data_IF_557968334637
#
_entry.id   IF_557968334637
#
_cell.length_a   1.000
_cell.length_b   1.000
_cell.length_c   1.000
_cell.angle_alpha   90.00
_cell.angle_beta   90.00
_cell.angle_gamma   90.00
#
_symmetry.space_group_name_H-M   'P 1'
#
loop_
_entity.id
_entity.type
_entity.pdbx_description
1 polymer ?
#
# COMPACT_ATOMS: atom_id res chain seq x y z
N UNK A 1 -8.44 10.30 -19.57
CA UNK A 1 -8.68 9.64 -18.65
C UNK A 1 -8.85 11.01 -17.34
N UNK A 2 -9.83 11.06 -15.90
CA UNK A 2 -9.78 10.94 -14.95
C UNK A 2 -8.98 10.75 -14.03
N UNK A 3 -8.32 11.26 -13.77
CA UNK A 3 -6.55 11.04 -12.49
C UNK A 3 -7.46 10.43 -11.37
N UNK A 4 -7.06 9.25 -11.17
CA UNK A 4 -7.80 8.52 -9.23
C UNK A 4 -6.96 8.96 -8.70
N UNK A 5 -7.63 9.57 -7.45
CA UNK A 5 -6.93 9.26 -6.43
C UNK A 5 -8.19 9.00 -5.24
N UNK A 6 -8.77 8.21 -4.57
CA UNK A 6 -9.90 8.34 -3.90
C UNK A 6 -9.55 7.55 -2.59
N UNK A 7 -10.03 8.42 -1.64
CA UNK A 7 -9.87 7.78 -0.27
C UNK A 7 -10.74 7.60 0.79
N UNK A 8 -10.72 5.73 1.15
CA UNK A 8 -12.08 5.34 1.97
C UNK A 8 -10.95 5.70 3.29
N UNK A 9 -12.35 5.84 4.32
CA UNK A 9 -12.17 5.97 5.70
C UNK A 9 -13.00 4.97 6.80
N UNK A 10 -12.19 4.48 7.20
CA UNK A 10 -13.35 3.56 8.21
C UNK A 10 -14.21 2.26 7.28
N UNK A 11 -12.67 1.68 6.22
CA UNK A 11 -12.72 1.01 5.39
C UNK A 11 -13.68 -0.87 6.06
N UNK A 12 -12.91 -1.19 7.33
CA UNK A 12 -13.49 -2.56 8.00
C UNK A 12 -14.06 -2.05 9.56
N UNK A 13 -15.38 -2.69 9.73
CA UNK A 13 -15.44 -2.84 10.82
C UNK A 13 -14.26 -2.92 12.20
N UNK A 14 -14.37 -2.44 13.28
CA UNK A 14 -13.35 -2.26 14.42
C UNK A 14 -13.04 -3.44 14.66
N UNK A 15 -13.21 -4.81 14.90
CA UNK A 15 -12.91 -6.24 14.99
C UNK A 15 -12.20 -6.51 14.41
N UNK A 16 -12.29 -6.00 12.85
CA UNK A 16 -11.75 -6.91 11.55
C UNK A 16 -10.41 -5.61 11.57
N UNK A 17 -10.54 -4.49 11.83
CA UNK A 17 -9.18 -3.55 11.87
C UNK A 17 -8.32 -3.68 13.14
N UNK A 18 -9.46 -4.43 13.84
CA UNK A 18 -8.08 -4.54 15.01
C UNK A 18 -7.23 -5.86 14.67
N UNK A 19 -8.07 -7.15 14.00
CA UNK A 19 -7.31 -7.79 13.88
C UNK A 19 -5.90 -7.49 12.75
N UNK A 20 -6.35 -6.56 11.87
CA UNK A 20 -5.48 -6.51 10.56
C UNK A 20 -4.15 -5.76 11.29
N UNK A 21 -4.27 -4.91 12.29
CA UNK A 21 -3.51 -3.84 13.74
C UNK A 21 -2.49 -4.66 14.04
N UNK A 22 -2.75 -5.79 14.29
CA UNK A 22 -2.34 -7.01 15.20
C UNK A 22 -1.35 -8.03 14.23
N UNK A 23 -2.35 -8.21 13.20
CA UNK A 23 -1.41 -8.95 12.32
C UNK A 23 0.08 -8.23 11.36
N UNK A 24 0.00 -6.80 11.07
CA UNK A 24 0.96 -6.14 10.75
C UNK A 24 1.90 -5.67 11.96
N UNK A 25 1.65 -5.84 13.02
CA UNK A 25 2.35 -5.60 13.89
C UNK A 25 3.33 -7.09 14.44
N UNK A 26 2.95 -7.85 14.27
CA UNK A 26 3.53 -9.63 14.25
C UNK A 26 4.70 -9.57 12.59
N UNK A 27 4.64 -9.02 11.87
CA UNK A 27 5.64 -9.05 10.88
C UNK A 27 6.85 -9.15 10.90
N UNK A 28 7.60 -10.43 11.13
CA UNK A 28 8.74 -10.50 10.79
C UNK A 28 9.63 -9.74 9.89
N UNK A 29 9.79 -8.31 9.95
CA UNK A 29 10.31 -7.29 8.95
C UNK A 29 11.51 -7.74 8.39
N UNK A 30 11.88 -7.66 6.93
CA UNK A 30 13.15 -7.65 6.84
C UNK A 30 13.70 -6.39 6.06
N UNK A 31 14.80 -5.76 6.50
CA UNK A 31 15.19 -4.62 6.04
C UNK A 31 16.50 -4.68 5.17
N UNK A 32 16.06 -4.27 3.94
CA UNK A 32 17.13 -3.81 2.88
C UNK A 32 16.15 -4.11 1.14
N UNK A 33 15.25 -3.27 1.62
CA UNK A 33 14.55 -3.28 0.24
C UNK A 33 14.27 -1.73 -0.31
N UNK A 34 14.42 -1.27 -1.42
CA UNK A 34 14.30 -0.52 -2.09
C UNK A 34 13.32 0.27 -3.29
N UNK A 35 12.23 1.13 -2.79
CA UNK A 35 11.21 1.01 -3.85
C UNK A 35 11.64 1.69 -5.29
N UNK A 36 12.49 1.92 -5.93
CA UNK A 36 13.45 2.18 -6.61
C UNK A 36 14.65 2.27 -6.64
N UNK A 37 15.52 1.77 -7.98
CA UNK A 37 17.11 1.24 -8.17
C UNK A 37 17.82 2.74 -7.62
N UNK A 38 16.77 4.28 -8.12
CA UNK A 38 17.91 5.38 -7.45
C UNK A 38 17.68 5.37 -5.48
N UNK A 39 17.05 4.44 -5.33
CA UNK A 39 16.76 4.98 -3.86
C UNK A 39 18.33 5.13 -3.46
N UNK A 40 18.45 5.44 -2.40
CA UNK A 40 19.87 4.98 -1.42
C UNK A 40 19.81 4.41 -0.08
N UNK A 41 18.08 5.21 0.51
CA UNK A 41 17.70 4.85 1.90
C UNK A 41 16.88 3.48 1.36
N UNK A 42 17.11 2.40 2.64
CA UNK A 42 16.06 1.31 2.60
C UNK A 42 15.14 1.15 3.22
N UNK A 43 14.46 0.26 3.26
CA UNK A 43 13.36 0.38 4.20
C UNK A 43 12.89 -1.11 4.58
N UNK A 44 11.62 -1.23 5.39
CA UNK A 44 11.55 -2.58 6.18
C UNK A 44 10.39 -3.19 5.19
N UNK A 45 10.77 -4.46 4.52
CA UNK A 45 9.63 -5.09 3.38
C UNK A 45 9.21 -6.35 3.81
N UNK A 46 8.30 -6.74 3.28
CA UNK A 46 7.91 -8.00 3.14
C UNK A 46 6.60 -8.70 2.10
N UNK A 47 7.20 -9.55 1.19
CA UNK A 47 6.13 -9.55 -0.20
C UNK A 47 5.59 -10.92 0.62
N UNK A 48 4.44 -10.73 0.59
CA UNK A 48 3.09 -11.45 1.37
C UNK A 48 2.82 -12.49 0.22
N UNK A 49 2.81 -11.62 -1.19
CA UNK A 49 2.66 -12.91 -2.34
C UNK A 49 1.98 -12.91 -3.40
N UNK A 50 1.92 -12.87 -4.22
CA UNK A 50 1.92 -12.95 -6.22
C UNK A 50 -0.13 -12.86 -6.56
N UNK A 51 -0.64 -14.39 -5.28
CA UNK A 51 -1.63 -14.68 -4.97
C UNK A 51 -1.54 -15.26 -4.38
N UNK A 52 -2.75 -16.01 -3.87
CA UNK A 52 -3.56 -16.70 -2.56
C UNK A 52 -2.56 -17.30 -2.17
N UNK A 53 -2.56 -18.36 -2.86
CA UNK A 53 -1.46 -20.08 -2.69
C UNK A 53 -0.33 -19.33 -1.85
N UNK A 54 0.35 -18.37 -2.33
CA UNK A 54 1.48 -17.73 -2.12
C UNK A 54 1.33 -16.98 -0.57
N UNK A 55 0.44 -16.42 -0.67
CA UNK A 55 -0.15 -15.47 0.66
C UNK A 55 -0.31 -16.46 1.84
N UNK A 56 -1.19 -17.43 1.46
CA UNK A 56 -0.90 -18.44 2.24
C UNK A 56 -0.13 -19.34 2.78
N UNK A 57 0.95 -19.92 1.82
CA UNK A 57 1.91 -20.25 2.26
C UNK A 57 3.45 -19.69 2.71
N UNK A 58 3.47 -18.29 2.99
CA UNK A 58 4.27 -17.40 3.38
C UNK A 58 3.44 -16.97 4.98
N UNK A 59 2.15 -17.43 5.48
CA UNK A 59 1.57 -17.09 6.36
C UNK A 59 1.18 -15.65 6.50
N UNK A 60 0.76 -14.96 5.24
CA UNK A 60 0.15 -13.71 4.51
C UNK A 60 -1.56 -14.00 4.63
N UNK A 61 -2.46 -15.05 4.51
CA UNK A 61 -3.53 -15.17 4.24
C UNK A 61 -4.76 -13.76 4.66
N UNK A 62 -4.23 -13.80 5.18
CA UNK A 62 -4.98 -12.48 6.18
C UNK A 62 -5.16 -11.19 5.10
N UNK A 63 -3.55 -11.09 4.15
CA UNK A 63 -3.72 -9.89 3.55
C UNK A 63 -4.58 -10.45 2.06
N UNK A 64 -4.49 -11.69 1.60
CA UNK A 64 -5.55 -11.84 0.55
C UNK A 64 -6.76 -11.65 0.41
N UNK A 65 -7.24 -12.13 1.99
CA UNK A 65 -8.86 -12.19 2.58
C UNK A 65 -8.86 -10.21 2.26
N UNK A 66 -8.19 -9.55 2.85
CA UNK A 66 -8.21 -8.35 3.03
C UNK A 66 -8.75 -7.83 1.49
N UNK A 67 -7.94 -8.03 0.72
CA UNK A 67 -8.30 -7.77 -0.93
C UNK A 67 -9.90 -8.14 -1.83
N UNK A 68 -10.37 -9.34 -0.76
CA UNK A 68 -11.70 -10.17 -1.12
C UNK A 68 -12.43 -9.20 -0.71
N UNK A 69 -12.52 -8.58 1.18
CA UNK A 69 -13.46 -7.78 1.08
C UNK A 69 -13.08 -6.25 0.45
N UNK A 70 -12.41 -5.91 0.23
CA UNK A 70 -12.41 -4.75 -0.85
C UNK A 70 -12.83 -4.92 -1.60
N UNK A 71 -12.61 -5.96 -2.68
CA UNK A 71 -13.79 -5.93 -3.76
C UNK A 71 -15.34 -5.95 -3.65
N UNK A 72 -15.36 -6.46 -2.17
CA UNK A 72 -17.18 -7.21 -2.12
C UNK A 72 -17.45 -5.31 -1.27
N UNK A 73 -16.80 -4.92 -0.23
CA UNK A 73 -17.33 -4.25 0.61
C UNK A 73 -17.27 -2.69 -0.48
N UNK A 74 -16.44 -2.22 -1.61
CA UNK A 74 -16.02 -0.98 -2.31
C UNK A 74 -16.70 -1.08 -3.75
N UNK A 75 -16.49 -2.62 -4.12
CA UNK A 75 -16.98 -2.55 -5.67
C UNK A 75 -15.79 -2.37 -6.51
N UNK A 76 -15.27 -2.59 -6.22
CA UNK A 76 -13.97 -2.50 -7.40
C UNK A 76 -14.29 -3.38 -8.31
N UNK A 77 -14.54 -3.95 -8.93
CA UNK A 77 -14.54 -4.90 -9.81
C UNK A 77 -15.51 -3.76 -10.75
N UNK A 78 -16.72 -3.47 -10.14
CA UNK A 78 -17.41 -2.27 -10.89
C UNK A 78 -16.71 -1.08 -11.19
N UNK A 79 -16.24 -0.13 -9.80
CA UNK A 79 -15.56 0.88 -10.04
C UNK A 79 -14.25 1.28 -10.65
N UNK A 80 -13.31 0.45 -10.44
CA UNK A 80 -12.36 0.07 -11.29
C UNK A 80 -11.47 -0.60 -11.86
N UNK A 81 -12.88 -1.83 -12.19
CA UNK A 81 -12.28 -3.27 -13.18
C UNK A 81 -11.29 -3.96 -12.71
N UNK A 82 -11.16 -3.78 -11.14
CA UNK A 82 -9.94 -4.82 -10.66
C UNK A 82 -10.42 -6.15 -10.46
N UNK A 83 -10.27 -7.35 -10.36
CA UNK A 83 -10.74 -8.35 -9.72
C UNK A 83 -9.44 -9.22 -9.55
N UNK A 84 -8.41 -8.77 -9.19
CA UNK A 84 -6.88 -9.42 -9.32
C UNK A 84 -6.38 -8.83 -8.86
N UNK A 85 -5.03 -8.91 -7.97
CA UNK A 85 -3.96 -8.46 -7.88
C UNK A 85 -2.83 -8.76 -8.11
N UNK A 86 -1.44 -8.30 -8.52
CA UNK A 86 -0.41 -8.86 -9.44
C UNK A 86 0.39 -9.19 -8.01
N UNK A 87 0.84 -8.33 -7.01
CA UNK A 87 0.96 -9.00 -5.84
C UNK A 87 0.20 -7.84 -4.55
N UNK A 88 0.68 -8.67 -3.14
CA UNK A 88 0.44 -7.61 -2.44
C UNK A 88 1.81 -7.65 -1.42
N UNK A 89 2.08 -6.67 -0.78
CA UNK A 89 3.25 -6.55 0.30
C UNK A 89 3.45 -5.54 1.47
N UNK A 90 3.73 -5.74 2.16
CA UNK A 90 4.07 -4.43 3.74
C UNK A 90 5.29 -3.77 3.58
N UNK A 91 5.30 -2.39 3.35
CA UNK A 91 6.35 -1.53 3.64
C UNK A 91 6.15 -1.26 5.16
N UNK A 92 7.09 -0.98 5.52
CA UNK A 92 7.36 0.30 7.05
C UNK A 92 8.82 1.13 6.78
N UNK A 93 8.43 1.96 7.68
CA UNK A 93 9.32 3.24 7.39
C UNK A 93 9.58 3.63 8.67
N UNK A 94 10.90 4.24 9.46
CA UNK A 94 11.29 4.63 10.61
C UNK A 94 11.28 6.27 10.40
N UNK A 95 11.70 6.90 11.49
CA UNK A 95 12.41 8.05 11.30
C UNK A 95 13.87 8.25 10.75
N UNK A 96 14.11 9.40 9.82
CA UNK A 96 15.11 9.30 9.61
C UNK A 96 15.45 8.91 8.13
N UNK A 97 13.85 8.00 7.36
CA UNK A 97 14.19 7.66 6.13
C UNK A 97 13.72 8.40 5.19
N UNK A 98 13.64 9.30 4.45
CA UNK A 98 13.06 9.92 3.00
C UNK A 98 13.06 9.28 2.20
N UNK A 99 11.84 8.57 1.82
CA UNK A 99 11.55 7.90 0.34
C UNK A 99 11.52 8.98 -0.68
N UNK A 100 12.26 8.49 -1.74
CA UNK A 100 11.86 9.33 -3.07
C UNK A 100 10.51 8.86 -3.80
N UNK A 101 10.37 10.60 -4.89
CA UNK A 101 9.26 10.11 -5.35
C UNK A 101 9.68 9.12 -7.00
N UNK A 102 8.29 8.22 -6.77
CA UNK A 102 8.53 7.15 -7.27
C UNK A 102 6.83 7.06 -8.26
N UNK A 103 6.58 6.32 -9.22
CA UNK A 103 5.38 5.65 -9.54
C UNK A 103 5.52 3.78 -9.72
N UNK A 104 4.59 3.11 -10.00
CA UNK A 104 3.82 1.75 -9.80
C UNK A 104 3.95 1.40 -10.89
N UNK A 105 4.47 0.07 -11.20
CA UNK A 105 3.83 -1.03 -11.64
C UNK A 105 2.39 -0.92 -11.29
N UNK A 106 1.52 -1.90 -12.54
CA UNK A 106 0.02 -1.91 -13.14
C UNK A 106 -0.93 -0.64 -13.08
N UNK A 107 -1.90 -0.89 -13.14
CA UNK A 107 -3.15 0.21 -13.60
C UNK A 107 -3.03 1.10 -12.30
N UNK A 108 -3.38 0.29 -10.82
CA UNK A 108 -3.52 0.77 -9.98
C UNK A 108 -2.62 0.45 -8.35
N UNK A 109 -2.41 1.42 -7.62
CA UNK A 109 -1.88 1.18 -6.41
C UNK A 109 -2.59 1.42 -5.34
N UNK A 110 -2.99 0.46 -4.35
CA UNK A 110 -3.76 0.80 -3.30
C UNK A 110 -3.05 0.41 -2.10
N UNK A 111 -3.21 1.78 -1.23
CA UNK A 111 -2.48 1.84 -0.03
C UNK A 111 -3.63 1.54 1.22
N UNK A 112 -3.52 0.61 2.26
CA UNK A 112 -4.10 0.12 2.98
C UNK A 112 -3.21 0.82 4.60
N UNK A 113 -3.47 1.49 5.10
CA UNK A 113 -2.84 2.15 6.92
C UNK A 113 -3.29 1.09 7.69
N UNK A 114 -2.65 -0.06 8.46
CA UNK A 114 -3.49 -0.47 9.57
C UNK A 114 -3.15 -0.15 10.86
N UNK A 115 -2.81 0.93 11.05
CA UNK A 115 -2.08 1.40 12.61
C UNK A 115 -3.56 1.81 13.33
N UNK A 116 -4.16 1.59 13.92
CA UNK A 116 -5.37 2.08 14.66
C UNK A 116 -4.85 3.28 15.80
N UNK A 117 -3.58 3.30 16.30
CA UNK A 117 -3.00 4.00 17.26
C UNK A 117 -1.89 5.58 16.62
N UNK A 118 -1.98 5.49 15.40
CA UNK A 118 -1.31 6.46 14.77
C UNK A 118 -1.80 7.68 15.19
N UNK A 119 -0.81 8.83 15.52
CA UNK A 119 -0.93 9.95 15.80
C UNK A 119 -0.76 10.87 14.04
N UNK A 120 -1.61 11.46 13.47
CA UNK A 120 -1.20 11.42 12.14
C UNK A 120 -0.38 13.36 12.45
N UNK A 121 -1.02 13.57 13.35
CA UNK A 121 -0.72 16.01 14.02
C UNK A 121 1.00 15.77 14.21
N UNK A 122 1.30 14.34 15.02
CA UNK A 122 2.44 14.19 15.84
C UNK A 122 3.62 13.56 14.92
N UNK A 123 3.25 12.77 14.75
CA UNK A 123 3.58 11.36 13.90
C UNK A 123 3.97 11.54 12.55
N UNK A 124 3.46 12.15 11.62
CA UNK A 124 3.21 12.19 9.89
C UNK A 124 3.21 11.40 9.52
N UNK A 125 3.98 10.76 8.82
CA UNK A 125 4.30 9.39 7.92
C UNK A 125 2.63 9.36 6.96
N UNK A 126 2.21 10.29 6.05
CA UNK A 126 0.97 10.36 4.87
C UNK A 126 1.84 10.02 4.03
N UNK A 127 1.25 9.52 2.93
CA UNK A 127 1.92 9.71 1.48
C UNK A 127 1.42 10.89 0.62
N UNK A 128 2.43 11.83 -0.22
CA UNK A 128 1.62 12.66 -1.04
C UNK A 128 1.88 11.77 -2.61
N UNK A 129 0.76 12.19 -2.72
CA UNK A 129 0.25 11.14 -4.33
C UNK A 129 0.41 12.83 -5.44
N UNK A 130 1.01 12.33 -6.41
CA UNK A 130 0.81 13.90 -7.64
C UNK A 130 0.48 15.32 -6.51
N UNK A 131 1.38 15.42 -5.96
CA UNK A 131 0.93 16.77 -5.32
C UNK A 131 0.14 16.80 -4.12
N UNK A 132 -0.85 16.17 -3.74
CA UNK A 132 -2.12 15.60 -2.46
C UNK A 132 -1.29 14.91 -1.38
N UNK A 133 -1.16 15.42 -0.52
CA UNK A 133 -1.13 15.00 0.31
C UNK A 133 -1.90 13.78 1.30
N UNK A 134 -2.29 12.94 1.48
CA UNK A 134 -3.10 11.99 1.95
C UNK A 134 -3.04 11.21 3.64
N UNK A 135 -2.84 12.29 4.82
CA UNK A 135 -2.61 12.07 5.99
C UNK A 135 -2.91 10.46 5.92
N UNK A 136 -1.90 9.78 6.84
CA UNK A 136 -1.77 8.56 7.73
C UNK A 136 -3.03 8.91 8.43
N UNK A 137 -4.30 7.46 8.59
CA UNK A 137 -5.29 7.27 9.53
C UNK A 137 -5.47 5.71 9.58
N UNK A 138 -5.39 5.38 10.80
CA UNK A 138 -5.90 4.19 10.77
C UNK A 138 -7.15 3.69 10.28
N UNK A 139 -7.25 2.41 9.58
CA UNK A 139 -8.44 1.99 8.89
C UNK A 139 -8.77 2.20 7.62
N UNK A 140 -7.55 3.47 7.16
CA UNK A 140 -7.71 3.97 5.61
C UNK A 140 -7.24 3.31 4.60
N UNK A 141 -7.96 3.33 3.31
CA UNK A 141 -7.63 2.75 2.02
C UNK A 141 -7.65 4.21 0.81
N UNK A 142 -6.22 3.85 0.64
CA UNK A 142 -6.28 4.82 -0.91
C UNK A 142 -5.86 4.66 -2.21
N UNK A 143 -6.60 4.43 -2.45
CA UNK A 143 -6.72 3.45 -4.63
C UNK A 143 -6.17 4.68 -5.44
N UNK A 144 -5.42 5.28 -5.97
CA UNK A 144 -4.76 5.85 -7.04
C UNK A 144 -3.90 4.92 -8.54
N UNK A 145 -3.78 5.95 -9.30
CA UNK A 145 -3.33 5.53 -10.71
C UNK A 145 -1.60 5.47 -10.60
N UNK A 146 -1.25 3.76 -10.70
CA UNK A 146 0.12 3.57 -10.34
C UNK A 146 1.06 4.13 -10.77
N UNK A 147 0.61 5.02 -12.16
CA UNK A 147 1.66 6.08 -13.22
C UNK A 147 2.01 7.09 -12.03
N UNK A 148 0.90 7.54 -11.19
CA UNK A 148 1.31 9.18 -10.44
C UNK A 148 2.02 9.02 -9.61
N UNK A 149 3.13 10.13 -9.93
CA UNK A 149 4.21 10.57 -8.46
C UNK A 149 3.76 10.02 -7.37
N UNK A 150 4.25 9.60 -6.38
CA UNK A 150 4.35 9.30 -5.16
C UNK A 150 5.38 9.22 -3.85
N UNK A 151 4.95 9.53 -2.80
CA UNK A 151 6.33 8.72 -1.79
C UNK A 151 5.23 8.71 -0.43
N UNK A 152 5.90 8.08 0.39
CA UNK A 152 5.67 7.62 1.96
C UNK A 152 6.13 9.24 2.71
N UNK A 153 5.91 10.16 3.29
CA UNK A 153 6.28 11.35 3.67
C UNK A 153 7.20 10.66 4.89
N UNK A 154 7.90 11.44 5.49
CA UNK A 154 8.76 11.17 6.53
C UNK A 154 8.01 11.14 8.02
N UNK A 155 8.54 10.23 8.96
CA UNK A 155 8.33 10.06 9.99
C UNK A 155 9.18 11.05 11.43
N UNK A 156 7.96 11.79 12.45
CA UNK A 156 8.78 12.48 12.84
C UNK A 156 9.61 11.48 13.83
N UNK A 157 10.78 12.47 14.47
CA UNK A 157 11.56 11.57 15.38
C UNK A 157 10.84 11.28 16.87
N UNK A 158 9.89 11.66 16.77
CA UNK A 158 8.58 11.40 18.34
C UNK A 158 8.54 10.45 18.35
N UNK A 159 8.06 9.67 17.12
CA UNK A 159 7.60 8.43 16.94
C UNK A 159 8.60 7.48 16.90
N UNK A 160 8.22 6.02 17.85
CA UNK A 160 8.63 5.20 17.89
C UNK A 160 8.17 4.42 18.02
N UNK A 161 6.77 4.14 16.68
CA UNK A 161 6.36 3.05 16.02
C UNK A 161 6.65 2.94 15.03
N UNK A 162 6.67 1.77 14.23
CA UNK A 162 6.93 1.58 12.76
C UNK A 162 5.75 2.11 12.22
N UNK A 163 5.86 3.17 10.90
CA UNK A 163 4.85 3.97 10.01
C UNK A 163 4.47 2.50 8.70
N UNK A 164 4.25 1.16 9.16
CA UNK A 164 3.82 0.46 8.07
C UNK A 164 2.30 0.55 7.42
N UNK A 165 2.69 -0.07 6.47
CA UNK A 165 1.53 0.12 5.20
C UNK A 165 1.05 -1.21 4.82
N UNK A 166 -0.02 -1.83 3.99
CA UNK A 166 -0.17 -2.95 3.19
C UNK A 166 -0.14 -2.35 1.90
N UNK A 167 0.19 -3.05 0.73
CA UNK A 167 0.09 -2.20 -0.75
C UNK A 167 -0.04 -3.49 -1.46
N UNK A 168 -1.18 -3.18 -2.51
CA UNK A 168 -1.60 -3.82 -3.64
C UNK A 168 -1.75 -3.44 -4.50
N UNK A 169 -0.65 -3.50 -5.71
CA UNK A 169 -0.60 -3.53 -7.41
C UNK A 169 -1.48 -4.73 -8.19
N UNK A 170 -2.33 -3.30 -8.66
CA UNK A 170 -3.77 -4.54 -9.46
C UNK A 170 -3.60 -3.86 -11.14
N UNK A 171 -4.02 -4.55 -11.43
CA UNK A 171 -4.11 -4.26 -13.34
C UNK A 171 -5.45 -4.51 -12.91
N UNK A 172 -6.29 -3.85 -14.57
CA UNK A 172 -7.89 -3.52 -15.03
C UNK A 172 -7.78 -4.97 -15.94
N UNK A 173 -8.66 -5.21 -15.87
CA UNK A 173 -9.57 -6.48 -16.36
C UNK A 173 -9.77 -6.37 -17.88
N UNK A 174 -8.38 -7.49 -18.38
CA UNK A 174 -8.62 -6.94 -19.68
C UNK A 174 -7.57 -6.04 -20.89
N UNK A 175 -6.73 -5.26 -19.59
CA UNK A 175 -6.07 -4.45 -19.89
C UNK A 175 -4.81 -5.22 -20.47
N UNK A 176 -4.93 -4.33 -22.05
CA UNK A 176 -3.60 -5.29 -23.18
C UNK A 176 -2.83 -4.50 -22.50
N UNK A 177 -1.48 -5.80 -21.82
CA UNK A 177 -0.26 -5.60 -21.50
C UNK A 177 1.14 -4.83 -22.57
N UNK A 178 0.51 -4.52 -23.31
CA UNK A 178 1.52 -3.39 -23.89
C UNK A 178 1.75 -2.03 -23.60
N UNK A 179 1.17 -1.85 -22.54
CA UNK A 179 1.30 -0.62 -21.72
C UNK A 179 2.54 -0.75 -20.93
N UNK A 180 2.71 -1.93 -20.78
CA UNK A 180 3.68 -1.74 -18.76
C UNK A 180 5.06 -2.34 -19.77
N UNK A 181 5.55 -2.42 -20.62
CA UNK A 181 6.75 -2.44 -21.41
C UNK A 181 7.16 -0.54 -21.45
N UNK A 182 6.33 0.11 -22.02
CA UNK A 182 6.53 1.67 -22.36
C UNK A 182 7.63 2.34 -21.00
N UNK A 183 7.02 1.29 -19.38
CA UNK A 183 7.43 2.37 -18.55
C UNK A 183 8.91 1.70 -17.44
N UNK A 184 9.28 0.08 -18.18
CA UNK A 184 10.20 -0.88 -17.82
C UNK A 184 11.42 -0.71 -18.86
N UNK A 185 11.48 0.52 -20.03
CA UNK A 185 12.40 0.94 -20.95
C UNK A 185 13.26 2.20 -20.67
N UNK A 186 12.62 2.71 -19.30
CA UNK A 186 13.14 4.11 -19.44
C UNK A 186 14.24 4.69 -18.11
#
# INVERSE_FOLDING_TARGET
MSRVIDVYDDVFEDHNAIILDDNVKQILWKYDYYSDKKEVNKHWHILCGHNKEECVSAGYDWADEMFDMFKIKLGFEEKYMVDEYVRIYCNAHTHGLEPHMHVDDGDFTMIYYPRLDWKPDAWGGGTLIDGQLVPYKGNRLVVFDAYLEHKAMPVSRECYELRSVVVFKCNVKGANRERLDFYNNV
#
